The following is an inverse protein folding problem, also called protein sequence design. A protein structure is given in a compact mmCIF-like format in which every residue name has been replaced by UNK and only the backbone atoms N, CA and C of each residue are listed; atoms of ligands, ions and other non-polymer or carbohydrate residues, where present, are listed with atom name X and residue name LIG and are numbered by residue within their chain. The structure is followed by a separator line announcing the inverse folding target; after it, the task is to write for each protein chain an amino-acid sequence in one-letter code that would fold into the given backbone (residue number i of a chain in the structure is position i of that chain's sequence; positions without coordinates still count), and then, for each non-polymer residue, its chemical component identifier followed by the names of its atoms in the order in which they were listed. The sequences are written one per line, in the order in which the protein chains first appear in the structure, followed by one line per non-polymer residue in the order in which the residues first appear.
data_IF_397407210031
#
_entry.id   IF_397407210031
#
_cell.length_a   1.000
_cell.length_b   1.000
_cell.length_c   1.000
_cell.angle_alpha   90.00
_cell.angle_beta   90.00
_cell.angle_gamma   90.00
#
_symmetry.space_group_name_H-M   'P 1'
#
loop_
_entity.id
_entity.type
_entity.pdbx_description
1 polymer ?
#
# COMPACT_ATOMS: atom_id res chain seq x y z
N UNK A 1 6.75 -9.44 -13.04
CA UNK A 1 7.27 -8.38 -14.04
C UNK A 1 6.24 -7.57 -14.41
N UNK A 2 4.82 -7.53 -14.49
CA UNK A 2 3.76 -6.91 -14.43
C UNK A 2 3.55 -5.18 -13.58
N UNK A 3 3.28 -5.31 -12.67
CA UNK A 3 3.04 -4.05 -11.81
C UNK A 3 4.52 -3.26 -12.14
N UNK A 4 5.80 -3.71 -12.12
CA UNK A 4 6.38 -3.06 -12.71
C UNK A 4 6.56 -2.22 -14.14
N UNK A 5 6.05 -2.39 -14.84
CA UNK A 5 5.62 -2.15 -16.47
C UNK A 5 4.66 -0.83 -16.39
N UNK A 6 3.80 -1.49 -15.42
CA UNK A 6 2.68 0.10 -14.76
C UNK A 6 3.33 1.27 -14.25
N UNK A 7 4.24 0.62 -13.40
CA UNK A 7 5.19 1.83 -12.38
C UNK A 7 6.00 2.53 -13.56
N UNK A 8 7.02 1.79 -14.07
CA UNK A 8 7.90 2.46 -15.14
C UNK A 8 7.41 3.14 -16.57
N UNK A 9 6.09 2.50 -16.84
CA UNK A 9 5.79 2.62 -18.42
C UNK A 9 4.20 3.43 -18.58
N UNK A 10 3.41 3.43 -17.51
CA UNK A 10 2.68 3.65 -17.54
C UNK A 10 1.47 2.65 -18.31
N UNK A 11 1.91 1.35 -18.57
CA UNK A 11 1.17 0.39 -19.79
C UNK A 11 1.10 -0.75 -18.88
N UNK A 12 -0.30 -1.35 -19.37
CA UNK A 12 -0.69 -2.39 -18.61
C UNK A 12 -1.14 -2.89 -19.90
N UNK A 13 -0.96 -4.78 -19.43
CA UNK A 13 -1.25 -5.44 -20.64
C UNK A 13 -2.45 -7.21 -20.10
N UNK A 14 -4.11 -6.52 -20.87
CA UNK A 14 -4.54 -7.97 -20.08
C UNK A 14 -4.01 -9.52 -20.37
N UNK A 15 -4.34 -9.95 -19.71
CA UNK A 15 -4.23 -11.64 -19.89
C UNK A 15 -4.56 -12.30 -21.16
N UNK A 16 -4.26 -12.64 -21.86
CA UNK A 16 -4.67 -12.98 -23.24
C UNK A 16 -4.42 -12.28 -24.10
N UNK A 17 -4.39 -10.80 -24.13
CA UNK A 17 -4.70 -9.63 -25.22
C UNK A 17 -3.00 -9.35 -25.36
N UNK A 18 -2.63 -9.14 -27.13
CA UNK A 18 -1.53 -7.91 -27.05
C UNK A 18 -1.45 -6.67 -27.13
N UNK A 19 -2.10 -6.47 -27.05
CA UNK A 19 -3.04 -5.03 -26.57
C UNK A 19 -2.54 -4.20 -25.38
N UNK A 20 -1.63 -2.99 -25.62
CA UNK A 20 -0.97 -2.17 -24.76
C UNK A 20 -2.00 -1.45 -24.28
N UNK A 21 -2.29 -1.13 -23.13
CA UNK A 21 -3.32 0.47 -22.80
C UNK A 21 -2.53 1.16 -21.83
N UNK A 22 -2.38 2.50 -21.65
CA UNK A 22 -1.90 3.26 -21.43
C UNK A 22 -2.60 3.77 -20.00
N UNK A 23 -2.43 4.18 -18.88
CA UNK A 23 -2.79 4.50 -17.96
C UNK A 23 -2.31 5.75 -17.22
N UNK A 24 -2.99 6.34 -16.64
CA UNK A 24 -2.70 7.37 -15.55
C UNK A 24 -3.48 7.24 -14.45
N UNK A 25 -2.27 6.57 -13.54
CA UNK A 25 -2.59 5.86 -12.04
C UNK A 25 -1.65 6.40 -11.32
N UNK A 26 -2.45 7.07 -9.81
CA UNK A 26 -1.33 7.16 -8.43
C UNK A 26 -1.48 5.71 -7.41
N UNK A 27 -0.38 5.42 -7.43
CA UNK A 27 -0.27 3.71 -6.82
C UNK A 27 0.11 4.07 -5.41
N UNK A 28 -0.85 3.71 -3.77
CA UNK A 28 -0.32 3.65 -2.97
C UNK A 28 -0.62 2.16 -2.61
N UNK A 29 0.51 2.05 -1.52
CA UNK A 29 1.10 0.41 -1.25
C UNK A 29 1.15 0.62 0.05
N UNK A 30 0.86 -0.57 0.72
CA UNK A 30 0.19 -0.45 2.39
C UNK A 30 0.93 -2.46 2.48
N UNK A 31 1.69 -2.25 3.69
CA UNK A 31 2.29 -3.56 4.42
C UNK A 31 2.50 -3.58 5.40
N UNK A 32 2.13 -4.50 6.03
CA UNK A 32 2.51 -4.87 7.29
C UNK A 32 3.83 -6.15 7.39
N UNK A 33 4.70 -6.10 6.33
CA UNK A 33 5.70 -6.79 6.06
C UNK A 33 7.01 -5.90 6.30
N UNK A 34 8.21 -6.30 6.64
CA UNK A 34 9.44 -5.09 6.52
C UNK A 34 9.79 -5.71 5.04
N UNK A 35 9.69 -4.74 4.67
CA UNK A 35 10.03 -5.57 3.17
C UNK A 35 11.48 -5.44 2.92
N UNK A 36 12.12 -4.56 3.56
CA UNK A 36 13.65 -4.18 3.24
C UNK A 36 14.53 -6.04 3.75
N UNK A 37 13.59 -6.52 4.76
CA UNK A 37 13.61 -8.14 4.89
C UNK A 37 13.46 -9.14 3.93
N UNK A 38 12.31 -8.47 3.20
CA UNK A 38 11.90 -9.70 2.12
C UNK A 38 12.69 -9.81 0.81
N UNK A 39 12.96 -8.23 0.77
CA UNK A 39 14.70 -8.50 -0.44
C UNK A 39 15.86 -9.47 -0.27
N UNK A 40 16.28 -9.03 1.24
CA UNK A 40 16.95 -9.66 1.53
C UNK A 40 17.23 -11.44 1.59
N UNK A 41 15.76 -11.57 1.85
CA UNK A 41 15.60 -13.05 1.91
C UNK A 41 14.83 -13.21 0.31
N UNK A 42 15.07 -12.81 -0.50
CA UNK A 42 14.81 -12.81 -2.27
C UNK A 42 13.63 -13.59 -2.51
N UNK A 43 12.45 -12.55 -1.31
CA UNK A 43 10.93 -13.21 -1.79
C UNK A 43 10.46 -12.17 -2.09
N UNK A 44 11.11 -10.71 -2.11
CA UNK A 44 10.83 -9.69 -2.97
C UNK A 44 11.33 -9.01 -4.17
N UNK A 45 10.94 -8.01 -5.10
CA UNK A 45 12.06 -7.79 -6.10
C UNK A 45 12.51 -6.58 -5.14
N UNK A 46 13.86 -6.30 -5.44
CA UNK A 46 14.69 -5.07 -5.35
C UNK A 46 13.96 -3.95 -5.94
N UNK A 47 14.00 -4.39 -7.35
CA UNK A 47 13.29 -3.14 -8.43
C UNK A 47 11.91 -2.75 -7.55
N UNK A 48 11.51 -3.34 -7.56
CA UNK A 48 10.13 -2.81 -7.06
C UNK A 48 10.19 -2.04 -5.69
N UNK A 49 11.11 -2.86 -4.87
CA UNK A 49 10.66 -1.66 -3.09
C UNK A 49 11.52 -0.41 -3.66
N UNK A 50 12.29 -0.11 -4.32
CA UNK A 50 12.89 0.86 -4.62
C UNK A 50 12.14 2.17 -5.56
N UNK A 51 11.05 1.24 -6.20
CA UNK A 51 9.91 2.30 -6.81
C UNK A 51 9.28 2.65 -6.02
N UNK A 52 8.42 1.97 -4.78
CA UNK A 52 7.62 1.96 -3.59
C UNK A 52 8.03 3.08 -2.83
N UNK A 53 9.13 2.55 -2.16
CA UNK A 53 9.83 2.67 -1.46
C UNK A 53 9.75 4.47 -1.04
N UNK A 54 9.87 5.60 -2.33
CA UNK A 54 10.06 6.72 -2.65
C UNK A 54 9.50 7.86 -1.37
N UNK A 55 8.41 7.06 -0.62
CA UNK A 55 7.65 8.10 0.16
C UNK A 55 6.57 7.81 1.26
N UNK A 56 7.53 6.97 1.65
CA UNK A 56 7.24 5.79 2.78
C UNK A 56 6.52 6.45 4.13
N UNK A 57 5.22 6.30 4.61
CA UNK A 57 4.08 6.76 5.68
C UNK A 57 4.07 5.37 6.54
N UNK A 58 5.02 5.42 7.55
CA UNK A 58 4.76 4.75 8.87
C UNK A 58 3.81 5.19 9.88
N UNK A 59 3.07 3.83 10.39
CA UNK A 59 1.76 4.80 10.95
C UNK A 59 2.35 3.70 12.25
N UNK A 60 2.18 4.33 13.66
CA UNK A 60 2.67 3.83 14.53
C UNK A 60 1.16 3.10 15.21
N UNK A 61 1.43 2.01 16.00
CA UNK A 61 0.86 1.08 16.12
C UNK A 61 -0.34 2.07 17.51
N UNK A 62 -1.41 1.76 17.88
CA UNK A 62 -2.36 2.67 18.78
C UNK A 62 -1.50 2.62 19.78
N UNK A 63 -0.61 1.54 20.47
CA UNK A 63 -0.11 1.98 21.86
C UNK A 63 0.91 2.91 21.76
N UNK A 64 1.22 3.50 21.15
CA UNK A 64 2.30 4.76 20.62
C UNK A 64 1.61 5.78 20.67
N UNK A 65 0.85 6.17 20.30
CA UNK A 65 -0.60 7.21 20.22
C UNK A 65 -1.35 7.46 21.46
N UNK A 66 -0.45 8.19 22.46
CA UNK A 66 -0.76 8.64 24.00
C UNK A 66 -2.48 9.30 23.09
N UNK A 67 -3.42 9.69 23.95
CA UNK A 67 -4.51 9.77 23.27
C UNK A 67 -5.57 9.97 22.19
N UNK A 68 -5.05 8.85 21.62
CA UNK A 68 -6.26 8.73 20.47
C UNK A 68 -7.34 7.66 21.14
N UNK A 69 -7.16 6.57 21.91
CA UNK A 69 -8.02 5.84 22.25
C UNK A 69 -9.17 6.72 22.64
N UNK A 70 -9.16 7.53 23.68
CA UNK A 70 -11.14 8.44 23.74
C UNK A 70 -11.47 8.68 22.77
N UNK A 71 -10.75 9.02 21.75
CA UNK A 71 -11.25 10.15 20.40
C UNK A 71 -11.39 8.73 19.54
N UNK A 72 -10.69 7.85 19.23
CA UNK A 72 -11.22 6.96 18.78
C UNK A 72 -12.43 5.82 18.99
N UNK A 73 -12.76 5.66 20.37
CA UNK A 73 -13.95 5.17 21.08
C UNK A 73 -15.06 5.92 20.82
N UNK A 74 -14.50 7.26 21.25
CA UNK A 74 -16.01 8.09 21.00
C UNK A 74 -16.26 7.96 19.50
N UNK A 75 -15.49 8.11 18.56
CA UNK A 75 -15.98 7.98 17.15
C UNK A 75 -16.87 6.95 16.69
N UNK A 76 -16.22 5.59 17.28
CA UNK A 76 -16.70 4.44 16.86
C UNK A 76 -18.36 4.03 17.53
N UNK A 77 -18.37 4.25 19.12
CA UNK A 77 -19.27 4.16 19.51
C UNK A 77 -20.73 5.05 18.71
N UNK A 78 -20.22 6.06 18.77
CA UNK A 78 -21.38 7.19 17.26
C UNK A 78 -21.76 6.74 16.32
N UNK A 79 -20.55 6.30 15.68
CA UNK A 79 -20.55 5.37 14.43
C UNK A 79 -21.54 4.27 14.36
N UNK A 80 -21.32 3.46 15.47
CA UNK A 80 -22.38 2.21 14.96
C UNK A 80 -24.09 2.62 15.99
N UNK A 81 -23.84 3.61 16.86
CA UNK A 81 -24.90 3.81 17.32
C UNK A 81 -25.84 4.33 16.24
N UNK A 82 -25.56 5.10 14.84
CA UNK A 82 -26.22 5.06 14.01
C UNK A 82 -26.66 4.25 12.46
N UNK A 83 -25.84 2.63 13.08
CA UNK A 83 -26.07 1.96 12.22
C UNK A 83 -26.93 0.84 12.86
N UNK A 84 -27.38 1.04 13.71
CA UNK A 84 -28.55 0.19 14.41
C UNK A 84 -29.55 0.91 14.81
#
# INVERSE_FOLDING_TARGET
AKLLRVIQQGELQRVGSDQHLMVNVRIIAATNRQLEKEVEAGTFRADLFHRLNVFPIQVPPLRARDGDIPVLAGYLLEKVRQQF
#
